data_IF_040527788956
#
_entry.id   IF_040527788956
#
_cell.length_a   1.000
_cell.length_b   1.000
_cell.length_c   1.000
_cell.angle_alpha   90.00
_cell.angle_beta   90.00
_cell.angle_gamma   90.00
#
_symmetry.space_group_name_H-M   'P 1'
#
loop_
_entity.id
_entity.type
_entity.pdbx_description
1 polymer ?
#
# COMPACT_ATOMS: atom_id res chain seq x y z
N UNK A 1 34.86 -19.31 -8.14
CA UNK A 1 33.73 -18.00 -8.85
C UNK A 1 32.45 -17.94 -9.34
N UNK A 2 31.74 -17.92 -7.72
CA UNK A 2 30.73 -18.32 -7.63
C UNK A 2 29.80 -17.26 -7.21
N UNK A 3 28.84 -16.69 -8.49
CA UNK A 3 27.91 -15.73 -8.42
C UNK A 3 27.06 -16.35 -7.84
N UNK A 4 26.98 -15.99 -6.42
CA UNK A 4 25.48 -16.21 -6.01
C UNK A 4 24.73 -15.16 -6.05
N UNK A 5 23.18 -15.53 -5.75
CA UNK A 5 22.26 -14.55 -6.73
C UNK A 5 21.80 -13.87 -5.61
N UNK A 6 21.86 -12.77 -6.05
CA UNK A 6 21.55 -11.44 -5.06
C UNK A 6 19.86 -11.15 -5.15
N UNK A 7 19.60 -11.68 -4.01
CA UNK A 7 18.13 -11.59 -3.87
C UNK A 7 17.97 -9.95 -3.84
N UNK A 8 17.30 -9.47 -4.57
CA UNK A 8 17.13 -7.61 -5.15
C UNK A 8 15.86 -7.80 -3.66
N UNK A 9 15.69 -7.72 -2.98
CA UNK A 9 14.77 -6.97 -1.59
C UNK A 9 13.61 -6.58 -2.64
N UNK A 10 12.75 -6.87 -3.46
CA UNK A 10 11.96 -5.90 -4.13
C UNK A 10 11.13 -4.86 -3.37
N UNK A 11 12.09 -3.53 -3.11
CA UNK A 11 11.71 -2.45 -2.28
C UNK A 11 10.42 -1.89 -3.21
N UNK A 12 9.06 -1.29 -2.96
CA UNK A 12 8.63 -0.54 -3.35
C UNK A 12 9.10 0.67 -4.32
N UNK A 13 8.84 0.47 -5.61
CA UNK A 13 9.55 1.48 -6.74
C UNK A 13 9.14 2.93 -6.45
N UNK A 14 9.69 3.70 -6.12
CA UNK A 14 8.97 5.12 -6.38
C UNK A 14 8.70 5.54 -7.53
N UNK A 15 7.27 5.39 -8.48
CA UNK A 15 7.37 6.47 -9.50
C UNK A 15 6.32 7.24 -9.61
N UNK A 16 6.24 8.13 -10.46
CA UNK A 16 5.69 9.03 -10.65
C UNK A 16 3.78 8.56 -10.12
N UNK A 17 3.48 7.96 -10.37
CA UNK A 17 2.18 7.22 -10.19
C UNK A 17 1.92 6.99 -8.73
N UNK A 18 2.73 6.74 -7.81
CA UNK A 18 2.73 6.13 -6.59
C UNK A 18 3.11 7.77 -5.73
N UNK A 19 3.99 8.73 -6.38
CA UNK A 19 3.70 9.89 -5.77
C UNK A 19 2.79 10.83 -5.58
N UNK A 20 1.89 10.67 -6.69
CA UNK A 20 0.93 11.02 -7.12
C UNK A 20 -0.36 10.37 -6.53
N UNK A 21 -0.10 9.29 -6.18
CA UNK A 21 -1.13 8.46 -4.79
C UNK A 21 -1.05 8.82 -3.53
N UNK A 22 0.32 9.30 -3.54
CA UNK A 22 0.30 9.82 -1.94
C UNK A 22 -0.31 10.92 -1.33
N UNK A 23 0.13 12.08 -2.91
CA UNK A 23 -0.58 13.66 -2.89
C UNK A 23 -1.70 13.26 -2.86
N UNK A 24 -2.60 12.07 -3.26
CA UNK A 24 -4.31 12.23 -3.65
C UNK A 24 -4.46 11.87 -2.26
N UNK A 25 -3.85 11.06 -1.54
CA UNK A 25 -3.97 10.85 -0.17
C UNK A 25 -3.63 11.79 0.73
N UNK A 26 -2.91 12.48 0.77
CA UNK A 26 -2.57 13.80 1.82
C UNK A 26 -3.64 14.56 1.55
N UNK A 27 -4.53 14.79 0.40
CA UNK A 27 -5.47 15.65 -0.07
C UNK A 27 -6.69 15.29 0.64
N UNK A 28 -6.80 14.09 0.57
CA UNK A 28 -8.24 13.88 1.33
C UNK A 28 -8.30 13.73 2.49
N UNK A 29 -6.91 13.29 3.04
CA UNK A 29 -6.86 13.71 4.87
C UNK A 29 -6.63 14.73 5.27
N UNK A 30 -6.44 15.96 4.61
CA UNK A 30 -6.05 17.07 4.93
C UNK A 30 -7.72 18.07 4.62
N UNK A 31 -8.94 17.50 3.53
CA UNK A 31 -9.79 17.84 3.28
C UNK A 31 -10.71 17.55 4.14
N UNK A 32 -11.05 16.16 4.03
CA UNK A 32 -11.60 15.47 5.11
C UNK A 32 -12.48 14.42 3.74
N UNK A 33 -12.31 14.54 2.50
CA UNK A 33 -13.22 13.46 1.85
C UNK A 33 -12.48 12.23 1.51
N UNK A 34 -13.47 11.26 0.84
CA UNK A 34 -13.32 10.08 0.89
C UNK A 34 -12.73 9.89 -0.40
N UNK A 35 -11.73 9.65 -1.10
CA UNK A 35 -11.18 9.12 -2.16
C UNK A 35 -11.20 7.63 -2.77
N UNK A 36 -12.46 7.83 -3.95
CA UNK A 36 -12.24 6.79 -4.25
C UNK A 36 -11.30 6.38 -5.57
N UNK A 37 -10.50 5.17 -5.75
CA UNK A 37 -10.10 5.10 -6.91
C UNK A 37 -10.02 3.53 -7.36
N UNK A 38 -10.34 3.53 -8.87
CA UNK A 38 -10.68 2.62 -10.18
C UNK A 38 -9.56 2.01 -10.84
N UNK A 39 -9.59 1.04 -11.57
CA UNK A 39 -9.12 1.14 -12.78
C UNK A 39 -8.95 -0.64 -12.68
N UNK A 40 -8.25 -0.51 -13.94
CA UNK A 40 -8.16 -2.41 -14.36
C UNK A 40 -7.74 -3.05 -13.21
N UNK A 41 -7.38 -4.54 -12.86
CA UNK A 41 -6.80 -5.24 -11.53
C UNK A 41 -5.36 -5.40 -12.68
N UNK A 42 -4.88 -5.09 -11.10
CA UNK A 42 -3.46 -5.21 -11.35
C UNK A 42 -2.45 -4.09 -11.41
N UNK A 43 -3.19 -2.97 -11.31
CA UNK A 43 -2.96 -1.44 -11.70
C UNK A 43 -2.03 -1.00 -10.56
N UNK A 44 -2.31 -1.89 -9.17
CA UNK A 44 -1.10 -1.17 -8.11
C UNK A 44 -2.21 -0.82 -7.20
N UNK A 45 -3.54 -0.78 -7.36
CA UNK A 45 -4.02 0.52 -6.29
C UNK A 45 -3.83 0.01 -4.90
N UNK A 46 -4.37 -1.87 -4.35
CA UNK A 46 -4.08 -2.15 -3.16
C UNK A 46 -2.49 -2.04 -2.86
N UNK A 47 -1.58 -2.81 -2.97
CA UNK A 47 -0.05 -2.22 -2.92
C UNK A 47 0.06 -0.55 -2.71
N UNK A 48 -0.06 -0.17 -3.62
CA UNK A 48 -0.24 1.53 -3.06
C UNK A 48 -1.06 2.28 -1.55
N UNK A 49 -1.95 1.40 -1.98
CA UNK A 49 -2.40 2.09 -0.30
C UNK A 49 -1.73 1.22 1.11
N UNK A 50 -1.33 -0.03 0.76
CA UNK A 50 -0.32 -0.51 1.66
C UNK A 50 0.58 0.24 2.29
N UNK A 51 1.11 0.59 1.28
CA UNK A 51 2.69 1.13 1.30
C UNK A 51 2.42 2.62 2.07
N UNK A 52 1.34 3.03 1.22
CA UNK A 52 1.30 4.68 1.93
C UNK A 52 1.19 4.72 3.57
N UNK A 53 0.08 3.70 3.63
CA UNK A 53 -0.16 3.44 5.03
C UNK A 53 0.67 2.42 5.99
N UNK A 54 1.72 2.47 5.48
CA UNK A 54 3.16 1.59 6.36
C UNK A 54 2.10 0.56 6.89
N UNK A 55 1.26 -0.01 5.99
CA UNK A 55 0.46 -0.78 6.97
C UNK A 55 1.19 -2.33 6.99
N UNK A 56 2.13 -2.74 6.29
CA UNK A 56 2.97 -3.95 7.13
C UNK A 56 3.91 -3.60 8.37
N UNK A 57 4.20 -2.14 8.42
CA UNK A 57 4.45 -1.68 10.16
C UNK A 57 3.47 -1.65 11.28
N UNK A 58 2.58 -1.51 10.50
CA UNK A 58 1.03 -1.29 11.55
C UNK A 58 0.42 -2.11 11.89
N UNK A 59 -0.03 -3.32 10.81
CA UNK A 59 -1.15 -4.39 11.13
C UNK A 59 -0.55 -5.32 12.17
N UNK A 60 0.49 -5.20 12.82
CA UNK A 60 0.93 -6.35 14.41
C UNK A 60 0.37 -5.46 15.24
N UNK A 61 0.01 -4.11 15.24
CA UNK A 61 -0.40 -3.13 16.54
C UNK A 61 -2.33 -3.34 16.98
N UNK A 62 -2.84 -3.54 15.60
CA UNK A 62 -4.24 -3.48 15.18
C UNK A 62 -4.58 -5.29 15.94
N UNK A 63 -5.90 -5.15 16.77
CA UNK A 63 -6.93 -6.21 17.37
C UNK A 63 -7.40 -7.14 15.78
N UNK A 64 -7.33 -8.40 15.98
CA UNK A 64 -8.07 -9.07 14.76
C UNK A 64 -9.38 -8.68 14.63
N UNK A 65 -9.99 -8.06 15.55
CA UNK A 65 -11.75 -7.93 15.16
C UNK A 65 -11.73 -6.45 14.16
N UNK A 66 -10.80 -5.49 14.27
CA UNK A 66 -10.32 -4.28 13.43
C UNK A 66 -9.94 -4.78 11.81
N UNK A 67 -9.70 -6.22 11.71
CA UNK A 67 -9.33 -6.94 9.62
C UNK A 67 -10.51 -6.49 9.17
N UNK A 68 -11.59 -6.90 9.57
CA UNK A 68 -12.96 -7.14 9.73
C UNK A 68 -13.43 -5.56 8.77
N UNK A 69 -12.78 -4.40 9.38
CA UNK A 69 -13.38 -3.38 9.35
C UNK A 69 -12.33 -2.47 8.15
N UNK A 70 -11.10 -3.15 8.14
CA UNK A 70 -9.78 -1.95 7.44
C UNK A 70 -9.98 -2.57 5.67
N UNK A 71 -10.78 -4.07 5.54
CA UNK A 71 -10.73 -5.10 4.82
C UNK A 71 -9.89 -6.07 4.84
N UNK A 72 -10.59 -7.12 4.21
CA UNK A 72 -9.75 -8.80 4.37
C UNK A 72 -8.31 -8.92 3.23
N UNK A 73 -8.74 -7.53 2.33
CA UNK A 73 -7.64 -7.66 0.73
C UNK A 73 -6.41 -7.01 1.37
N UNK A 74 -6.22 -6.27 2.57
CA UNK A 74 -5.23 -5.25 3.16
C UNK A 74 -4.26 -6.84 4.05
N UNK A 75 -4.74 -7.68 4.15
CA UNK A 75 -4.14 -8.47 5.54
C UNK A 75 -3.12 -9.86 4.55
N UNK A 76 -3.95 -10.36 3.24
CA UNK A 76 -2.98 -11.58 2.91
C UNK A 76 -2.85 -11.06 1.31
N UNK A 77 -1.03 -10.98 1.12
CA UNK A 77 -0.73 -11.32 0.00
C UNK A 77 0.03 -12.39 0.05
#
# INVERSE_FOLDING_TARGET
MSDQPQIKELVFASTKETILFGEFCDACRKYRYIGLCHGVPGAGKTRSAREYARWNALSSLFPEELFTLVGRFLTKG
#
